data_IF_852896205579
#
_entry.id   IF_852896205579
#
_cell.length_a   1.000
_cell.length_b   1.000
_cell.length_c   1.000
_cell.angle_alpha   90.00
_cell.angle_beta   90.00
_cell.angle_gamma   90.00
#
_symmetry.space_group_name_H-M   'P 1'
#
loop_
_entity.id
_entity.type
_entity.pdbx_description
1 polymer ?
#
# COMPACT_ATOMS: atom_id res chain seq x y z
N UNK A 1 44.55 38.78 83.27
CA UNK A 1 45.08 38.73 81.89
C UNK A 1 44.19 37.77 80.80
N UNK A 2 43.61 38.19 79.93
CA UNK A 2 42.37 37.45 79.24
C UNK A 2 43.86 37.54 77.55
N UNK A 3 43.82 35.82 77.25
CA UNK A 3 44.54 35.58 76.32
C UNK A 3 43.36 34.70 75.25
N UNK A 4 43.36 35.56 74.23
CA UNK A 4 42.45 35.47 72.84
C UNK A 4 43.03 34.48 72.14
N UNK A 5 42.46 33.48 72.01
CA UNK A 5 43.10 32.59 70.57
C UNK A 5 42.20 32.62 69.08
N UNK A 6 43.24 32.90 68.50
CA UNK A 6 42.17 33.27 67.47
C UNK A 6 42.48 31.91 66.61
N UNK A 7 41.50 31.24 65.91
CA UNK A 7 41.09 29.88 65.32
C UNK A 7 41.05 30.31 63.87
N UNK A 8 41.82 30.44 62.89
CA UNK A 8 41.76 30.24 61.38
C UNK A 8 41.39 29.49 61.11
N UNK A 9 40.17 29.59 60.46
CA UNK A 9 39.51 28.43 59.33
C UNK A 9 40.23 28.61 58.20
N UNK A 10 40.49 27.35 57.30
CA UNK A 10 41.24 27.17 56.41
C UNK A 10 40.03 26.72 55.04
N UNK A 11 39.03 27.31 54.50
CA UNK A 11 38.12 27.24 53.58
C UNK A 11 38.92 26.34 52.10
N UNK A 12 39.05 25.35 51.92
CA UNK A 12 39.58 24.15 50.88
C UNK A 12 38.53 24.14 49.92
N UNK A 13 38.18 24.93 48.38
CA UNK A 13 37.51 24.56 47.79
C UNK A 13 38.19 23.96 46.87
N UNK A 14 36.88 22.76 46.71
CA UNK A 14 37.19 21.39 46.06
C UNK A 14 36.47 22.18 44.33
N UNK A 15 37.43 22.01 43.42
CA UNK A 15 36.96 22.53 42.34
C UNK A 15 36.32 21.38 41.63
N UNK A 16 35.10 21.07 41.34
CA UNK A 16 34.66 19.80 40.59
C UNK A 16 34.46 19.96 39.13
N UNK A 17 35.42 19.44 38.40
CA UNK A 17 35.18 18.92 37.15
C UNK A 17 34.53 18.48 36.38
N UNK A 18 33.57 19.12 35.83
CA UNK A 18 32.07 18.92 35.02
C UNK A 18 32.65 18.08 33.90
N UNK A 19 32.61 16.70 34.05
CA UNK A 19 33.63 15.86 32.47
C UNK A 19 31.92 16.22 31.95
N UNK A 20 31.76 17.09 30.66
CA UNK A 20 30.57 16.78 29.54
C UNK A 20 30.42 15.40 28.93
N UNK A 21 29.47 14.67 29.31
CA UNK A 21 28.95 13.64 28.87
C UNK A 21 29.30 13.77 26.72
N UNK A 22 29.73 12.94 26.37
CA UNK A 22 29.53 12.69 24.66
C UNK A 22 28.09 12.65 24.01
N UNK A 23 28.02 13.64 23.18
CA UNK A 23 26.81 12.98 22.60
C UNK A 23 26.73 11.69 22.26
N UNK A 24 25.04 11.61 22.69
CA UNK A 24 24.41 10.50 22.21
C UNK A 24 24.75 9.79 20.58
N UNK A 25 25.32 8.68 20.31
CA UNK A 25 25.74 8.21 19.45
C UNK A 25 24.34 8.46 18.31
N UNK A 26 24.53 9.13 17.29
CA UNK A 26 23.15 9.12 16.47
C UNK A 26 23.01 7.80 15.50
N UNK A 27 21.80 7.26 15.92
CA UNK A 27 21.36 6.04 15.13
C UNK A 27 21.91 6.08 13.68
N UNK A 28 22.29 4.98 13.51
CA UNK A 28 22.33 4.87 11.43
C UNK A 28 21.68 5.28 11.06
N UNK A 29 21.99 6.49 9.44
CA UNK A 29 20.90 6.95 9.03
C UNK A 29 19.84 5.95 8.47
N UNK A 30 19.16 5.38 8.49
CA UNK A 30 17.93 4.51 7.38
C UNK A 30 18.53 4.92 5.98
N UNK A 31 18.89 3.57 5.37
CA UNK A 31 19.29 3.47 4.04
C UNK A 31 17.96 4.34 3.38
N UNK A 32 18.23 5.44 2.33
CA UNK A 32 17.51 6.37 1.39
C UNK A 32 17.13 5.61 0.21
N UNK A 33 16.29 4.69 0.20
CA UNK A 33 16.14 4.42 -1.33
C UNK A 33 15.53 5.20 -2.54
N UNK A 34 16.23 5.48 -3.37
CA UNK A 34 15.88 6.10 -4.35
C UNK A 34 14.77 5.87 -5.60
N UNK A 35 13.78 6.80 -5.73
CA UNK A 35 13.00 6.78 -6.95
C UNK A 35 13.32 5.60 -7.96
N UNK A 36 14.47 5.38 -7.82
CA UNK A 36 15.42 5.15 -9.16
C UNK A 36 15.35 3.71 -9.11
N UNK A 37 15.69 3.13 -7.88
CA UNK A 37 15.98 2.19 -7.39
C UNK A 37 15.02 1.27 -7.56
N UNK A 38 13.29 2.10 -6.53
CA UNK A 38 12.35 1.39 -6.65
C UNK A 38 11.99 1.23 -8.02
N UNK A 39 11.78 2.04 -8.96
CA UNK A 39 11.43 2.10 -10.05
C UNK A 39 12.16 0.12 -11.34
N UNK A 40 13.49 0.74 -10.43
CA UNK A 40 14.21 -0.76 -11.23
C UNK A 40 14.04 -2.16 -10.43
N UNK A 41 13.30 -2.16 -8.82
CA UNK A 41 13.11 -3.20 -8.36
C UNK A 41 11.63 -3.38 -8.67
N UNK A 42 10.87 -2.62 -9.36
CA UNK A 42 9.24 -2.86 -9.82
C UNK A 42 9.54 -3.31 -11.27
N UNK A 43 9.98 -2.29 -12.29
CA UNK A 43 10.26 -3.39 -13.41
C UNK A 43 11.33 -4.57 -13.28
N UNK A 44 11.80 -5.24 -12.36
CA UNK A 44 12.54 -6.60 -12.61
C UNK A 44 11.53 -7.59 -12.17
N UNK A 45 10.00 -7.14 -11.07
CA UNK A 45 9.19 -7.23 -11.12
C UNK A 45 8.26 -8.12 -12.14
N UNK A 46 8.04 -6.83 -13.07
CA UNK A 46 7.14 -7.08 -14.47
C UNK A 46 7.74 -7.83 -15.10
N UNK A 47 9.23 -8.18 -15.53
CA UNK A 47 9.88 -8.51 -16.23
C UNK A 47 9.52 -10.12 -15.43
N UNK A 48 9.86 -10.32 -14.41
CA UNK A 48 10.26 -11.88 -13.68
C UNK A 48 8.30 -12.35 -14.19
N UNK A 49 7.21 -11.99 -13.63
CA UNK A 49 5.95 -12.16 -13.99
C UNK A 49 5.84 -12.24 -15.19
N UNK A 50 5.96 -11.60 -16.36
CA UNK A 50 5.92 -11.64 -17.64
C UNK A 50 6.43 -13.20 -18.68
N UNK A 51 7.66 -13.30 -17.23
CA UNK A 51 8.59 -14.72 -17.72
C UNK A 51 7.96 -15.81 -17.11
N UNK A 52 7.41 -15.58 -15.91
CA UNK A 52 7.37 -16.73 -15.18
C UNK A 52 8.80 -16.86 -14.76
N UNK A 53 9.90 -16.15 -14.19
CA UNK A 53 10.91 -16.58 -14.17
C UNK A 53 11.33 -15.27 -12.92
N UNK A 54 11.34 -15.89 -11.93
CA UNK A 54 11.51 -14.89 -10.37
C UNK A 54 13.32 -15.06 -10.27
N UNK A 55 13.95 -15.66 -11.42
CA UNK A 55 15.36 -15.29 -11.43
C UNK A 55 15.64 -13.86 -11.92
N UNK A 56 15.01 -13.23 -12.35
CA UNK A 56 14.80 -11.60 -13.25
C UNK A 56 14.41 -10.82 -11.99
N UNK A 57 13.74 -11.04 -10.90
CA UNK A 57 13.90 -10.39 -9.39
C UNK A 57 15.47 -9.78 -8.60
N UNK A 58 15.91 -8.78 -8.23
CA UNK A 58 16.97 -8.65 -7.56
C UNK A 58 17.05 -8.76 -6.53
N UNK A 59 16.59 -10.16 -6.49
CA UNK A 59 16.12 -10.81 -4.43
C UNK A 59 17.24 -10.60 -3.77
N UNK A 60 17.43 -10.56 -2.89
CA UNK A 60 18.16 -11.01 -1.32
C UNK A 60 18.08 -12.32 -1.50
N UNK A 61 19.44 -13.13 -0.72
CA UNK A 61 19.65 -14.43 -0.45
C UNK A 61 18.34 -15.26 0.32
N UNK A 62 18.08 -14.05 1.48
CA UNK A 62 17.01 -14.31 2.69
C UNK A 62 15.49 -13.71 2.44
N UNK A 63 15.15 -13.40 0.95
CA UNK A 63 14.20 -12.81 0.39
C UNK A 63 13.06 -13.84 0.48
N UNK A 64 11.44 -13.12 1.79
CA UNK A 64 10.56 -14.21 2.16
C UNK A 64 8.94 -13.27 0.55
N UNK A 65 8.34 -14.61 0.75
CA UNK A 65 7.78 -14.46 -0.56
C UNK A 65 6.36 -14.38 0.57
N UNK A 66 4.91 -13.98 0.10
CA UNK A 66 3.76 -13.99 0.43
C UNK A 66 2.70 -13.91 -0.72
N UNK A 67 1.94 -14.91 -0.38
CA UNK A 67 0.62 -14.60 -1.76
C UNK A 67 -0.63 -14.82 -0.67
N UNK A 68 -1.42 -14.20 -0.71
CA UNK A 68 -2.75 -13.78 0.00
C UNK A 68 -2.47 -13.77 1.18
N UNK A 69 -1.59 -13.38 1.70
CA UNK A 69 -1.58 -12.92 3.05
C UNK A 69 -0.72 -14.11 4.03
N UNK A 70 -0.50 -15.30 3.13
CA UNK A 70 0.39 -16.64 3.42
C UNK A 70 1.73 -16.59 2.75
N UNK A 71 2.71 -17.45 4.15
CA UNK A 71 3.98 -17.68 3.23
C UNK A 71 4.01 -19.04 2.36
N UNK A 72 4.61 -18.77 1.40
CA UNK A 72 4.89 -19.53 0.32
C UNK A 72 6.36 -19.65 -0.01
N UNK A 73 6.46 -20.86 -0.62
CA UNK A 73 8.29 -20.97 -1.17
C UNK A 73 8.01 -20.25 -2.32
N UNK A 74 9.21 -19.47 -2.62
CA UNK A 74 9.78 -18.90 -3.74
C UNK A 74 9.67 -20.01 -5.18
N UNK A 75 9.34 -21.14 -5.22
CA UNK A 75 9.03 -22.16 -6.29
C UNK A 75 7.56 -21.94 -6.66
N UNK A 76 6.67 -21.82 -5.76
CA UNK A 76 4.98 -22.22 -5.66
C UNK A 76 4.22 -21.17 -6.01
N UNK A 77 4.54 -19.83 -6.01
CA UNK A 77 3.65 -18.46 -6.13
C UNK A 77 3.79 -18.41 -7.44
N UNK A 78 2.46 -17.35 -7.91
CA UNK A 78 1.94 -16.91 -9.00
C UNK A 78 3.80 -16.08 -10.34
N UNK A 79 4.35 -15.65 -9.31
CA UNK A 79 5.34 -15.37 -9.78
C UNK A 79 6.24 -16.51 -10.65
N UNK A 80 5.85 -17.41 -10.91
CA UNK A 80 6.46 -18.80 -11.70
C UNK A 80 5.53 -18.62 -12.32
N UNK A 81 4.54 -18.23 -13.11
CA UNK A 81 3.92 -18.38 -14.32
C UNK A 81 3.81 -17.25 -14.73
N UNK A 82 4.15 -17.41 -16.29
CA UNK A 82 4.56 -16.37 -17.15
C UNK A 82 2.85 -15.64 -17.46
N UNK A 83 3.04 -14.13 -17.23
CA UNK A 83 1.71 -13.90 -17.53
C UNK A 83 2.37 -12.87 -18.62
N UNK A 84 0.54 -12.77 -19.31
CA UNK A 84 0.57 -11.68 -20.80
C UNK A 84 -0.03 -11.02 -20.18
N UNK A 85 0.71 -10.13 -19.62
CA UNK A 85 0.73 -8.48 -18.75
C UNK A 85 -0.15 -7.64 -19.97
N UNK A 86 -0.87 -7.21 -19.66
CA UNK A 86 -1.97 -6.27 -20.76
C UNK A 86 -1.60 -4.55 -20.01
N UNK A 87 -1.63 -4.51 -18.75
CA UNK A 87 -1.39 -3.42 -18.01
C UNK A 87 -0.39 -3.46 -17.04
N UNK A 88 0.34 -2.86 -16.46
CA UNK A 88 0.70 -3.00 -15.30
C UNK A 88 1.04 -0.91 -14.62
N UNK A 89 1.26 -0.95 -13.57
CA UNK A 89 1.49 0.40 -12.64
C UNK A 89 2.01 0.19 -11.84
N UNK A 90 3.24 1.15 -11.28
CA UNK A 90 3.87 1.01 -10.10
C UNK A 90 3.55 2.68 -9.48
N UNK A 91 3.90 2.08 -7.88
CA UNK A 91 3.94 3.35 -7.30
C UNK A 91 5.06 3.48 -6.26
N UNK A 92 5.99 3.93 -5.67
CA UNK A 92 6.88 4.03 -5.47
C UNK A 92 7.38 5.03 -3.66
N UNK A 93 7.23 4.34 -2.33
CA UNK A 93 7.46 4.95 -1.15
C UNK A 93 9.22 4.75 -0.94
N UNK A 94 9.53 5.72 -1.36
CA UNK A 94 11.24 6.42 -0.90
C UNK A 94 11.33 6.47 0.11
N UNK A 95 10.31 6.87 1.15
CA UNK A 95 10.63 7.17 2.57
C UNK A 95 10.36 5.66 3.62
N UNK A 96 10.30 4.56 2.61
CA UNK A 96 10.11 3.29 3.35
C UNK A 96 10.53 2.07 2.81
N UNK A 97 11.36 2.39 1.44
CA UNK A 97 11.81 1.87 0.73
C UNK A 97 10.65 0.43 -0.07
N UNK A 98 9.61 0.88 -0.58
CA UNK A 98 8.65 -0.51 -0.73
C UNK A 98 7.64 0.09 -2.20
N UNK A 99 7.80 -0.77 -2.80
CA UNK A 99 6.71 -0.46 -4.02
C UNK A 99 5.40 -1.18 -4.14
N UNK A 100 4.56 -0.40 -4.89
CA UNK A 100 3.13 -1.12 -5.23
C UNK A 100 2.98 -1.02 -6.64
N UNK A 101 2.74 -2.29 -6.67
CA UNK A 101 2.59 -2.82 -8.61
C UNK A 101 1.33 -3.48 -9.03
N UNK A 102 0.54 -2.86 -9.46
CA UNK A 102 -0.66 -3.38 -10.39
C UNK A 102 -0.49 -4.06 -11.31
N UNK A 103 -1.22 -5.38 -11.67
CA UNK A 103 -0.55 -6.19 -12.78
C UNK A 103 -2.45 -6.50 -13.11
N UNK A 104 -2.40 -6.49 -14.27
CA UNK A 104 -3.83 -7.12 -14.91
C UNK A 104 -3.59 -7.86 -16.13
N UNK A 105 -4.46 -8.75 -16.26
CA UNK A 105 -4.01 -10.06 -17.28
C UNK A 105 -5.43 -10.43 -17.53
N UNK A 106 -5.81 -10.13 -18.76
CA UNK A 106 -7.00 -10.76 -19.50
C UNK A 106 -7.13 -11.22 -20.57
N UNK A 107 -5.54 -11.69 -20.90
CA UNK A 107 -5.26 -13.05 -21.79
C UNK A 107 -4.99 -14.48 -21.36
N UNK A 108 -5.19 -15.48 -22.38
CA UNK A 108 -5.01 -16.67 -21.81
C UNK A 108 -6.43 -17.46 -20.91
N UNK A 109 -6.33 -18.74 -20.12
CA UNK A 109 -6.97 -19.34 -20.01
C UNK A 109 -6.96 -19.04 -18.64
N UNK A 110 -6.52 -18.09 -17.79
CA UNK A 110 -6.77 -17.92 -16.16
C UNK A 110 -6.47 -16.43 -16.21
N UNK A 111 -7.31 -15.40 -16.43
CA UNK A 111 -7.19 -13.88 -16.14
C UNK A 111 -7.15 -13.63 -14.79
N UNK A 112 -6.21 -12.81 -14.16
CA UNK A 112 -5.89 -12.17 -12.76
C UNK A 112 -6.10 -10.72 -13.03
N UNK A 113 -6.15 -10.40 -11.47
CA UNK A 113 -5.76 -8.66 -10.82
C UNK A 113 -4.82 -8.82 -10.17
N UNK A 114 -3.58 -8.06 -9.86
CA UNK A 114 -2.73 -8.76 -9.11
C UNK A 114 -1.91 -7.12 -8.49
N UNK A 115 -2.34 -7.32 -7.44
CA UNK A 115 -1.41 -6.22 -6.55
C UNK A 115 0.05 -6.66 -5.59
N UNK A 116 1.08 -6.37 -5.66
CA UNK A 116 2.20 -6.60 -5.46
C UNK A 116 3.04 -5.34 -4.63
N UNK A 117 3.39 -6.20 -3.77
CA UNK A 117 4.42 -4.76 -2.68
C UNK A 117 5.91 -6.00 -2.94
N UNK A 118 6.63 -4.97 -2.95
CA UNK A 118 8.33 -5.20 -2.72
C UNK A 118 8.82 -4.49 -1.64
N UNK A 119 9.58 -4.83 -0.42
CA UNK A 119 10.19 -4.44 0.20
C UNK A 119 11.87 -4.35 -0.16
N UNK A 120 12.33 -3.57 -0.12
CA UNK A 120 13.88 -2.90 -0.38
C UNK A 120 14.53 -2.63 0.13
N UNK A 121 15.73 -3.21 0.72
CA UNK A 121 16.97 -3.10 1.29
C UNK A 121 18.46 -2.99 0.67
N UNK A 122 19.03 -2.14 1.03
CA UNK A 122 20.57 -2.07 0.14
C UNK A 122 20.20 -2.39 -1.29
N UNK A 123 19.31 -1.76 -1.99
CA UNK A 123 19.00 -2.36 -3.49
C UNK A 123 19.00 -3.85 -3.66
N UNK A 124 18.29 -4.55 -2.71
CA UNK A 124 17.63 -5.84 -3.09
C UNK A 124 16.34 -5.37 -2.67
N UNK A 125 15.49 -6.92 -2.96
CA UNK A 125 14.32 -7.42 -2.97
C UNK A 125 14.64 -8.60 -1.73
N UNK A 126 13.63 -8.05 -0.53
CA UNK A 126 13.97 -8.94 0.89
C UNK A 126 12.53 -9.46 1.08
N UNK A 127 11.23 -8.63 0.56
CA UNK A 127 9.54 -9.21 0.41
C UNK A 127 9.23 -9.21 -0.93
N UNK A 128 8.56 -10.43 -1.36
CA UNK A 128 7.44 -10.15 -1.99
C UNK A 128 6.16 -10.13 -1.63
N UNK A 129 5.64 -9.74 -1.57
CA UNK A 129 3.81 -9.90 -0.94
C UNK A 129 3.10 -9.43 -2.05
N UNK A 130 2.61 -10.74 -2.46
CA UNK A 130 1.23 -10.17 -3.50
C UNK A 130 -0.40 -10.77 -3.00
N UNK A 131 -1.29 -9.92 -3.62
CA UNK A 131 -2.57 -10.14 -3.25
C UNK A 131 -3.12 -10.40 -5.39
N UNK A 132 -3.37 -11.95 -5.09
CA UNK A 132 -3.91 -12.70 -6.40
C UNK A 132 -4.99 -12.69 -6.98
N UNK A 133 -6.03 -11.91 -7.44
CA UNK A 133 -7.41 -12.21 -7.60
C UNK A 133 -7.89 -12.62 -9.02
N UNK A 134 -8.91 -13.72 -8.67
CA UNK A 134 -8.92 -14.41 -10.43
C UNK A 134 -10.62 -14.80 -10.01
N UNK A 135 -11.38 -15.52 -10.90
CA UNK A 135 -12.36 -16.02 -10.51
C UNK A 135 -12.92 -16.22 -9.76
N UNK A 136 -14.00 -15.57 -9.20
CA UNK A 136 -14.74 -16.03 -7.58
C UNK A 136 -14.23 -15.20 -6.46
N UNK A 137 -13.59 -14.68 -6.90
CA UNK A 137 -12.74 -13.35 -6.43
C UNK A 137 -13.81 -12.13 -5.81
N UNK A 138 -13.57 -11.70 -4.87
CA UNK A 138 -14.81 -10.13 -5.10
C UNK A 138 -15.03 -9.30 -6.15
N UNK A 139 -15.87 -9.52 -6.93
CA UNK A 139 -16.65 -8.74 -8.04
C UNK A 139 -15.83 -8.55 -9.15
N UNK A 140 -15.10 -10.08 -9.01
CA UNK A 140 -13.60 -9.87 -10.54
C UNK A 140 -14.28 -9.69 -11.65
N UNK A 141 -13.76 -9.11 -12.49
CA UNK A 141 -13.77 -9.22 -13.85
C UNK A 141 -12.46 -8.50 -14.34
N UNK A 142 -11.50 -9.03 -15.25
CA UNK A 142 -10.48 -8.58 -15.40
C UNK A 142 -10.46 -7.38 -17.27
N UNK A 143 -11.31 -7.98 -17.42
CA UNK A 143 -11.74 -7.31 -18.74
C UNK A 143 -11.96 -5.94 -18.33
N UNK A 144 -13.17 -5.79 -17.69
CA UNK A 144 -13.80 -4.81 -16.88
C UNK A 144 -12.65 -3.69 -16.05
N UNK A 145 -11.83 -4.47 -15.28
CA UNK A 145 -10.72 -3.79 -14.84
C UNK A 145 -9.64 -3.40 -15.76
N UNK A 146 -9.42 -3.76 -16.13
CA UNK A 146 -8.13 -3.23 -17.66
C UNK A 146 -9.50 -2.27 -18.04
N UNK A 147 -10.20 -1.82 -18.78
CA UNK A 147 -11.20 -1.32 -19.54
C UNK A 147 -10.98 0.23 -18.66
N UNK A 148 -11.31 -0.18 -17.32
CA UNK A 148 -11.65 1.91 -16.79
C UNK A 148 -10.30 1.64 -15.93
N UNK A 149 -9.18 1.19 -15.56
CA UNK A 149 -7.96 1.56 -15.49
C UNK A 149 -7.10 1.99 -16.29
N UNK A 150 -7.56 1.74 -17.75
CA UNK A 150 -6.69 2.21 -18.54
C UNK A 150 -7.22 3.50 -18.97
N UNK A 151 -8.36 3.56 -19.08
CA UNK A 151 -9.03 5.13 -19.10
C UNK A 151 -9.01 6.15 -18.05
N UNK A 152 -8.41 5.94 -16.71
CA UNK A 152 -8.15 6.73 -15.73
C UNK A 152 -7.10 7.44 -15.87
N UNK A 153 -7.30 8.60 -15.30
CA UNK A 153 -6.07 9.44 -15.44
C UNK A 153 -5.19 9.46 -13.71
N UNK A 154 -3.85 8.63 -14.06
CA UNK A 154 -2.78 8.02 -12.76
C UNK A 154 -1.61 9.19 -12.84
N UNK A 155 -1.70 9.96 -13.48
CA UNK A 155 -0.19 11.07 -13.81
C UNK A 155 -0.28 12.09 -12.30
N UNK A 156 1.20 11.96 -12.27
CA UNK A 156 1.34 13.21 -10.92
C UNK A 156 0.69 14.32 -10.99
N UNK A 157 0.55 14.31 -9.53
CA UNK A 157 -0.31 15.76 -9.94
C UNK A 157 0.67 17.09 -9.85
N UNK A 158 0.76 18.27 -10.28
CA UNK A 158 0.84 19.10 -9.99
C UNK A 158 1.49 19.56 -8.46
N UNK A 159 2.95 19.81 -8.42
CA UNK A 159 3.40 20.05 -6.76
C UNK A 159 2.85 20.76 -5.95
N UNK A 160 1.92 21.63 -6.28
CA UNK A 160 0.69 22.51 -5.74
C UNK A 160 -0.37 21.55 -5.28
N UNK A 161 -0.78 20.42 -6.28
CA UNK A 161 -2.08 19.56 -5.69
C UNK A 161 -1.48 18.61 -4.75
N UNK A 162 -0.25 17.89 -4.80
CA UNK A 162 0.25 16.97 -3.98
C UNK A 162 -0.69 16.80 -2.77
N UNK A 163 -0.31 15.81 -1.91
CA UNK A 163 -0.91 15.33 -0.65
C UNK A 163 0.33 14.28 0.24
N UNK A 164 1.14 14.97 1.15
CA UNK A 164 1.92 14.63 2.00
C UNK A 164 1.59 13.52 2.67
N UNK A 165 2.46 12.76 2.75
CA UNK A 165 2.16 11.46 3.45
C UNK A 165 0.91 11.02 4.79
N UNK A 166 1.20 12.01 5.56
CA UNK A 166 0.25 12.31 6.81
C UNK A 166 -1.17 12.15 6.66
N UNK A 167 -1.14 12.94 5.30
CA UNK A 167 -2.71 13.29 4.69
C UNK A 167 -3.31 12.35 4.41
N UNK A 168 -2.41 12.02 3.61
CA UNK A 168 -2.53 10.13 2.56
C UNK A 168 -2.98 9.24 3.47
N UNK A 169 -2.61 9.28 4.60
CA UNK A 169 -2.80 7.93 5.79
C UNK A 169 -4.05 8.26 6.18
N UNK A 170 -4.37 9.48 6.53
CA UNK A 170 -5.32 10.06 7.48
C UNK A 170 -6.97 10.27 6.69
N UNK A 171 -6.52 10.23 4.88
CA UNK A 171 -7.72 9.97 4.53
C UNK A 171 -8.14 8.47 3.83
N UNK A 172 -7.20 7.49 3.91
CA UNK A 172 -6.82 6.46 3.88
C UNK A 172 -7.82 5.67 5.13
N UNK A 173 -7.36 5.83 6.24
CA UNK A 173 -8.26 5.39 7.01
C UNK A 173 -9.06 6.22 7.23
N UNK A 174 -9.67 7.35 7.57
CA UNK A 174 -11.21 7.86 7.24
C UNK A 174 -11.91 6.60 6.36
N UNK A 175 -11.43 6.44 5.16
CA UNK A 175 -12.45 5.34 3.99
C UNK A 175 -12.64 4.27 4.56
N UNK A 176 -11.51 3.71 5.40
CA UNK A 176 -11.46 1.79 5.95
C UNK A 176 -12.67 2.11 7.34
N UNK A 177 -12.60 3.26 8.16
CA UNK A 177 -13.08 3.27 8.92
C UNK A 177 -14.52 3.49 8.98
N UNK A 178 -14.96 3.83 8.06
CA UNK A 178 -16.28 4.17 7.41
C UNK A 178 -17.15 2.96 7.57
N UNK A 179 -16.79 1.67 7.79
CA UNK A 179 -17.16 0.21 7.89
C UNK A 179 -17.26 0.06 9.13
N UNK A 180 -16.68 0.24 10.53
CA UNK A 180 -16.92 0.47 11.86
C UNK A 180 -17.54 1.67 12.21
N UNK A 181 -17.74 2.86 11.74
CA UNK A 181 -18.45 4.22 11.94
C UNK A 181 -18.48 4.80 11.14
N UNK A 182 -20.02 4.61 10.62
CA UNK A 182 -20.50 5.69 9.46
C UNK A 182 -20.31 6.93 9.61
N UNK A 183 -20.31 7.69 10.51
CA UNK A 183 -20.22 9.16 11.08
C UNK A 183 -18.73 9.42 10.94
N UNK A 184 -18.09 8.97 10.25
CA UNK A 184 -16.80 8.98 9.73
C UNK A 184 -16.79 10.26 8.22
N UNK A 185 -16.04 11.34 8.23
CA UNK A 185 -16.17 11.86 6.97
C UNK A 185 -14.66 11.81 6.66
N UNK A 186 -15.06 10.86 4.85
CA UNK A 186 -13.92 10.72 4.42
C UNK A 186 -13.73 11.59 3.43
N UNK A 187 -12.76 12.55 2.80
CA UNK A 187 -12.37 12.96 1.24
C UNK A 187 -13.29 12.70 0.53
N UNK A 188 -14.38 12.58 0.50
CA UNK A 188 -14.59 12.63 -0.94
C UNK A 188 -14.31 13.58 -2.10
N UNK A 189 -13.75 13.17 -3.67
CA UNK A 189 -13.69 14.21 -4.63
C UNK A 189 -14.89 14.32 -5.37
N UNK A 190 -14.90 15.55 -6.31
CA UNK A 190 -15.97 15.24 -7.61
C UNK A 190 -15.17 15.76 -8.95
N UNK A 191 -15.09 15.01 -9.62
CA UNK A 191 -15.37 13.54 -9.72
C UNK A 191 -14.36 12.72 -9.25
N UNK A 192 -14.86 11.50 -8.72
CA UNK A 192 -14.26 10.18 -8.06
C UNK A 192 -15.16 9.19 -8.56
N UNK A 193 -14.26 8.04 -8.81
CA UNK A 193 -14.73 6.55 -9.08
C UNK A 193 -13.78 5.89 -8.22
N UNK A 194 -14.49 4.85 -8.28
CA UNK A 194 -14.13 3.46 -7.56
C UNK A 194 -14.03 2.41 -8.68
N UNK A 195 -13.12 1.54 -8.94
CA UNK A 195 -12.82 0.45 -9.58
C UNK A 195 -12.76 -1.13 -8.91
N UNK A 196 -13.50 -2.17 -8.10
CA UNK A 196 -13.70 -2.70 -7.09
C UNK A 196 -13.79 -4.30 -7.88
N UNK A 197 -12.73 -4.70 -8.21
CA UNK A 197 -12.59 -6.14 -8.80
C UNK A 197 -12.92 -6.15 -9.86
N UNK A 198 -13.60 -5.47 -10.75
CA UNK A 198 -14.14 -4.96 -12.33
C UNK A 198 -15.72 -4.26 -12.01
N UNK A 199 -16.00 -4.35 -10.79
CA UNK A 199 -17.24 -3.37 -11.06
C UNK A 199 -16.58 -1.56 -10.87
N UNK A 200 -17.06 -1.03 -11.48
CA UNK A 200 -17.38 0.26 -11.97
C UNK A 200 -18.09 1.24 -11.27
N UNK A 201 -17.88 2.38 -10.42
CA UNK A 201 -18.95 3.63 -9.55
C UNK A 201 -19.49 4.47 -11.45
N UNK A 202 -18.27 5.27 -11.74
CA UNK A 202 -18.62 5.94 -13.13
C UNK A 202 -18.49 5.39 -14.42
N UNK A 203 -19.28 4.48 -14.53
CA UNK A 203 -19.07 3.92 -15.79
C UNK A 203 -19.48 4.94 -17.09
N UNK A 204 -20.44 5.65 -16.93
CA UNK A 204 -21.18 6.88 -17.97
C UNK A 204 -20.11 8.23 -17.23
N UNK A 205 -18.77 8.36 -16.92
CA UNK A 205 -18.31 9.46 -17.53
C UNK A 205 -19.03 10.66 -16.83
N UNK A 206 -20.00 10.46 -15.89
CA UNK A 206 -20.71 11.38 -14.92
C UNK A 206 -19.34 12.62 -14.61
N UNK A 207 -19.51 13.66 -14.52
CA UNK A 207 -18.46 15.44 -13.75
C UNK A 207 -18.87 14.63 -12.48
N UNK A 208 -20.27 14.49 -11.83
CA UNK A 208 -20.82 14.88 -10.77
C UNK A 208 -21.05 13.23 -10.01
N UNK A 209 -19.84 12.50 -10.59
CA UNK A 209 -20.11 11.09 -9.98
C UNK A 209 -19.09 10.96 -8.47
N UNK A 210 -19.40 10.51 -7.43
CA UNK A 210 -18.51 10.55 -6.07
C UNK A 210 -18.35 8.82 -6.04
N UNK A 211 -17.13 8.85 -5.30
CA UNK A 211 -16.58 7.31 -5.19
C UNK A 211 -17.45 6.75 -3.81
N UNK A 212 -18.06 7.20 -2.99
CA UNK A 212 -18.75 7.36 -2.05
C UNK A 212 -19.40 5.33 -1.60
N UNK A 213 -19.20 4.81 -1.36
CA UNK A 213 -19.50 3.59 -1.00
C UNK A 213 -20.84 3.30 -0.62
N UNK A 214 -21.70 1.98 -0.93
CA UNK A 214 -22.81 1.60 -0.05
C UNK A 214 -21.79 0.91 1.19
N UNK A 215 -21.72 1.39 2.35
CA UNK A 215 -21.51 0.75 3.48
C UNK A 215 -22.08 -0.26 4.14
N UNK A 216 -22.40 -1.75 4.21
CA UNK A 216 -23.55 -2.42 4.74
C UNK A 216 -23.68 -2.58 5.90
N UNK A 217 -24.99 -2.52 6.54
CA UNK A 217 -25.13 -2.71 7.65
C UNK A 217 -24.13 -3.53 8.54
N UNK A 218 -24.31 -2.82 10.25
CA UNK A 218 -23.56 -3.57 11.02
C UNK A 218 -22.21 -2.74 11.05
N UNK A 219 -21.45 -3.21 12.03
CA UNK A 219 -20.38 -2.65 12.25
C UNK A 219 -19.22 -4.12 11.35
N UNK A 220 -18.14 -3.53 10.60
CA UNK A 220 -17.18 -4.30 10.14
C UNK A 220 -15.78 -3.53 10.59
N UNK A 221 -14.82 -4.45 10.94
CA UNK A 221 -13.60 -3.56 10.78
C UNK A 221 -12.96 -4.04 10.03
N UNK A 222 -11.98 -3.00 9.64
CA UNK A 222 -10.66 -3.12 8.39
C UNK A 222 -9.22 -3.08 9.28
N UNK A 223 -8.44 -4.35 9.24
CA UNK A 223 -7.79 -4.65 10.23
C UNK A 223 -5.89 -4.77 9.31
N UNK A 224 -5.42 -4.66 10.06
CA UNK A 224 -3.86 -5.32 10.06
C UNK A 224 -3.30 -4.38 8.64
N UNK A 225 -3.71 -2.87 8.90
CA UNK A 225 -3.03 -1.95 7.44
C UNK A 225 -1.81 -1.86 7.36
N UNK A 226 -1.21 -2.04 6.31
CA UNK A 226 0.23 -1.60 6.39
C UNK A 226 0.15 -0.77 4.95
N UNK A 227 1.12 0.41 4.52
CA UNK A 227 1.10 1.17 3.64
C UNK A 227 2.31 1.10 2.89
N UNK A 228 2.36 1.44 1.75
CA UNK A 228 3.25 1.89 0.50
C UNK A 228 2.14 3.36 0.10
N UNK A 229 3.10 4.66 -0.05
CA UNK A 229 2.84 6.10 0.05
C UNK A 229 3.74 6.14 -0.94
N UNK A 230 3.17 6.64 -1.97
CA UNK A 230 3.50 7.88 -3.34
C UNK A 230 4.02 9.12 -2.83
N UNK A 231 3.74 10.00 -2.83
CA UNK A 231 3.65 11.66 -2.44
C UNK A 231 3.97 12.26 -3.60
N UNK A 232 4.84 11.81 -4.30
CA UNK A 232 4.74 12.21 -5.86
C UNK A 232 3.52 11.98 -6.71
N UNK A 233 3.03 10.94 -6.51
CA UNK A 233 1.63 9.99 -7.73
C UNK A 233 0.36 11.29 -7.41
N UNK A 234 1.03 11.42 -5.42
CA UNK A 234 -0.67 11.56 -4.72
C UNK A 234 -1.21 10.04 -4.35
N UNK A 235 -0.66 8.83 -3.96
CA UNK A 235 -1.18 7.71 -4.16
C UNK A 235 -1.02 7.14 -2.59
N UNK A 236 -1.68 5.80 -1.88
CA UNK A 236 -1.53 5.22 -1.06
C UNK A 236 -2.31 4.26 -1.00
N UNK A 237 -1.56 3.18 -0.94
CA UNK A 237 -1.81 1.04 -1.42
C UNK A 237 -1.41 1.16 0.19
N UNK A 238 -3.30 0.16 0.50
CA UNK A 238 -3.32 -0.19 1.79
C UNK A 238 -3.69 -1.49 1.74
N UNK A 239 -2.31 -2.35 1.95
CA UNK A 239 -3.23 -3.76 2.19
C UNK A 239 -3.49 -3.90 3.67
N UNK A 240 -4.81 -5.38 3.74
CA UNK A 240 -5.52 -4.80 5.12
C UNK A 240 -5.84 -6.35 5.07
N UNK A 241 -6.88 -6.63 5.99
CA UNK A 241 -7.84 -7.62 6.34
C UNK A 241 -9.48 -7.13 5.97
N UNK A 242 -10.35 -7.18 5.89
CA UNK A 242 -11.53 -7.09 5.40
C UNK A 242 -12.29 -7.93 6.56
N UNK A 243 -12.45 -7.29 7.87
CA UNK A 243 -13.10 -8.48 9.21
C UNK A 243 -12.39 -8.41 9.50
N UNK A 244 -12.24 -9.68 10.72
CA UNK A 244 -11.13 -9.36 11.73
C UNK A 244 -9.92 -10.57 11.09
N UNK A 245 -9.11 -9.77 11.86
CA UNK A 245 -7.45 -10.26 12.09
C UNK A 245 -7.03 -11.25 11.63
N UNK A 246 -7.61 -12.75 11.38
CA UNK A 246 -7.37 -13.80 10.94
C UNK A 246 -8.01 -14.80 10.54
N UNK A 247 -9.52 -14.07 9.78
CA UNK A 247 -10.58 -14.82 8.84
C UNK A 247 -11.16 -13.66 8.10
N UNK A 248 -10.65 -12.88 8.19
CA UNK A 248 -11.08 -11.38 7.39
C UNK A 248 -10.08 -11.19 5.64
N UNK A 249 -10.74 -11.24 4.28
CA UNK A 249 -10.62 -11.03 3.45
C UNK A 249 -8.94 -10.90 3.19
N UNK A 250 -7.81 -10.80 2.94
CA UNK A 250 -7.10 -10.28 1.84
C UNK A 250 -7.52 -9.36 1.21
N UNK A 251 -7.14 -8.32 1.63
CA UNK A 251 -7.61 -6.73 0.62
C UNK A 251 -6.67 -5.96 0.24
N UNK A 252 -6.91 -5.33 -0.66
CA UNK A 252 -5.92 -3.95 -1.25
C UNK A 252 -6.70 -2.71 -1.52
N UNK A 253 -6.41 -1.89 -0.74
CA UNK A 253 -6.72 -0.64 -1.19
C UNK A 253 -5.98 0.94 -1.95
N UNK A 254 -5.93 1.19 -3.00
CA UNK A 254 -4.98 2.05 -3.66
C UNK A 254 -6.07 3.20 -3.86
N UNK A 255 -5.62 4.55 -3.61
CA UNK A 255 -6.47 5.63 -3.14
C UNK A 255 -5.83 6.15 -4.38
N UNK A 256 -5.80 7.15 -4.68
CA UNK A 256 -5.42 8.23 -5.13
C UNK A 256 -6.04 9.59 -4.99
N UNK A 257 -5.26 10.86 -4.42
CA UNK A 257 -5.81 11.92 -4.16
C UNK A 257 -5.03 13.16 -5.14
N UNK A 258 -5.88 14.26 -5.18
CA UNK A 258 -5.19 15.48 -5.34
C UNK A 258 -6.27 16.23 -4.67
N UNK A 259 -5.24 17.40 -4.34
CA UNK A 259 -5.92 18.36 -3.51
C UNK A 259 -6.44 18.46 -2.41
N UNK A 260 -5.96 17.21 -1.49
CA UNK A 260 -6.80 16.26 -0.38
C UNK A 260 -7.73 15.39 -0.80
N UNK A 261 -8.58 15.40 -1.67
CA UNK A 261 -9.57 14.82 -2.24
C UNK A 261 -9.11 12.99 -3.03
N UNK A 262 -10.02 12.28 -2.57
CA UNK A 262 -9.96 11.35 -3.33
C UNK A 262 -10.64 11.44 -4.81
N UNK A 263 -9.59 11.27 -5.78
CA UNK A 263 -10.31 11.15 -7.27
C UNK A 263 -10.25 9.64 -7.70
N UNK A 264 -9.76 8.82 -7.64
CA UNK A 264 -9.64 7.10 -7.73
C UNK A 264 -9.34 6.39 -6.33
N UNK A 265 -10.58 4.88 -6.64
CA UNK A 265 -9.58 4.13 -5.80
C UNK A 265 -9.93 2.38 -6.11
N UNK A 266 -9.19 1.82 -6.39
CA UNK A 266 -9.20 0.46 -6.78
C UNK A 266 -9.03 -0.66 -5.26
N UNK A 267 -9.78 -1.58 -5.81
CA UNK A 267 -10.13 -2.25 -4.58
C UNK A 267 -9.76 -3.86 -4.89
N UNK A 268 -9.16 -4.65 -4.35
CA UNK A 268 -8.54 -6.25 -4.55
C UNK A 268 -8.90 -6.94 -3.41
N UNK A 269 -9.82 -7.63 -3.17
CA UNK A 269 -10.51 -8.66 -2.24
C UNK A 269 -10.65 -9.89 -2.52
N UNK A 270 -9.48 -10.46 -2.18
CA UNK A 270 -9.20 -12.45 -2.40
C UNK A 270 -10.78 -12.95 -1.60
N UNK A 271 -11.88 -13.83 -2.22
CA UNK A 271 -12.55 -15.00 -1.58
C UNK A 271 -11.34 -16.01 -0.95
N UNK A 272 -11.46 -16.16 0.49
CA UNK A 272 -10.57 -17.04 1.16
C UNK A 272 -11.57 -18.94 1.29
N UNK A 273 -12.83 -18.55 1.05
CA UNK A 273 -13.70 -19.70 0.54
C UNK A 273 -14.37 -20.35 -0.78
N UNK A 274 -13.46 -20.76 -1.76
CA UNK A 274 -13.82 -21.20 -2.99
C UNK A 274 -15.63 -21.65 -3.26
N UNK A 275 -15.81 -22.27 -1.79
CA UNK A 275 -16.82 -23.11 -2.03
C UNK A 275 -18.57 -21.81 -1.66
N UNK A 276 -18.07 -20.80 -1.59
CA UNK A 276 -19.07 -19.89 -1.79
C UNK A 276 -18.35 -18.61 -2.29
N UNK A 277 -18.42 -18.21 -3.64
CA UNK A 277 -17.67 -17.34 -4.77
C UNK A 277 -18.87 -15.98 -4.25
N UNK A 278 -17.97 -15.43 -4.63
CA UNK A 278 -18.29 -13.97 -4.38
C UNK A 278 -18.85 -13.40 -5.65
N UNK A 279 -19.89 -12.20 -5.49
CA UNK A 279 -20.52 -11.81 -6.30
C UNK A 279 -19.86 -11.06 -7.61
N UNK A 280 -19.83 -11.22 -8.85
CA UNK A 280 -18.62 -10.81 -10.09
C UNK A 280 -19.70 -9.83 -10.39
N UNK A 281 -18.45 -8.72 -11.25
CA UNK A 281 -18.70 -7.63 -12.08
C UNK A 281 -18.97 -8.34 -13.51
N UNK A 282 -19.70 -7.76 -14.61
CA UNK A 282 -20.04 -7.86 -15.72
C UNK A 282 -19.20 -6.92 -16.71
N UNK A 283 -18.53 -7.33 -17.66
CA UNK A 283 -17.23 -6.28 -18.61
C UNK A 283 -18.31 -4.96 -19.14
N UNK A 284 -19.24 -4.64 -18.42
CA UNK A 284 -19.37 -3.22 -18.44
C UNK A 284 -19.70 -2.32 -17.01
N UNK A 285 -18.92 -3.22 -16.10
CA UNK A 285 -18.65 -2.66 -14.76
C UNK A 285 -19.73 -3.09 -13.65
N UNK A 286 -21.37 -3.24 -14.42
CA UNK A 286 -21.96 -4.00 -13.34
C UNK A 286 -22.18 -4.92 -12.71
N UNK A 287 -22.50 -5.05 -11.36
CA UNK A 287 -22.56 -6.06 -10.30
C UNK A 287 -23.49 -7.13 -11.03
N UNK A 288 -23.13 -8.23 -11.33
CA UNK A 288 -24.36 -9.31 -11.50
C UNK A 288 -23.99 -10.26 -10.08
N UNK A 289 -25.51 -11.17 -9.60
CA UNK A 289 -25.56 -11.15 -8.79
C UNK A 289 -25.97 -12.99 -8.70
#
# INVERSE_FOLDING_TARGET
MMNKTTTTLLFLCIAATSQAQPPPAQAPAKPVCTRADLQAAADSYVQAQKSGDVSKMGLADDARFLENMADVAKDAGLWNTALPIALSRSFLDSTRCRTFTEVIVTEGDHPYVVGTRLYVDAGKIKRVDSLVTDKGDWLFNANAYLKYSAAEDWSAPAAAARVPAKELISAANSYLDLFSDKFIAAPWGIPCARLEGGAYTNRNNNPSATCEVGIPPGVLYIVNRDYVIDEEAGVINVFCRFGNSSTGMPDSHTFRLVNGRFTNVHTLSVNLNPSNPSPQADDNGAIVR
#
